data_IF_922535733833
#
_entry.id   IF_922535733833
#
_cell.length_a   1.000
_cell.length_b   1.000
_cell.length_c   1.000
_cell.angle_alpha   90.00
_cell.angle_beta   90.00
_cell.angle_gamma   90.00
#
_symmetry.space_group_name_H-M   'P 1'
#
loop_
_entity.id
_entity.type
_entity.pdbx_description
1 polymer ?
#
# COMPACT_ATOMS: atom_id res chain seq x y z
N UNK A 1 2.74 -4.81 -11.75
CA UNK A 1 1.27 -5.17 -10.27
C UNK A 1 1.81 -6.06 -9.88
N UNK A 2 1.45 -6.85 -8.32
CA UNK A 2 2.19 -7.92 -7.51
C UNK A 2 1.01 -7.81 -7.39
N UNK A 3 0.89 -9.42 -6.82
CA UNK A 3 -0.43 -10.15 -5.85
C UNK A 3 0.18 -10.08 -4.01
N UNK A 4 -0.45 -10.07 -3.28
CA UNK A 4 0.10 -9.97 -2.21
C UNK A 4 -1.50 -11.15 -1.12
N UNK A 5 -1.42 -11.76 -0.69
CA UNK A 5 -2.11 -12.61 0.05
C UNK A 5 -2.41 -12.02 1.55
N UNK A 6 -3.42 -11.74 1.89
CA UNK A 6 -3.89 -11.21 3.25
C UNK A 6 -4.95 -11.98 3.68
N UNK A 7 -4.80 -12.85 4.82
CA UNK A 7 -5.18 -14.12 5.68
C UNK A 7 -5.90 -14.87 3.82
N UNK A 8 -7.18 -14.93 3.86
CA UNK A 8 -7.57 -15.47 2.68
C UNK A 8 -7.62 -15.20 1.23
N UNK A 9 -7.59 -13.66 1.19
CA UNK A 9 -7.62 -13.01 0.39
C UNK A 9 -6.46 -12.32 -0.34
N UNK A 10 -6.69 -12.79 -1.90
CA UNK A 10 -5.38 -12.51 -2.94
C UNK A 10 -5.91 -10.68 -3.27
N UNK A 11 -4.78 -9.86 -3.03
CA UNK A 11 -5.01 -8.71 -3.08
C UNK A 11 -4.26 -8.26 -4.22
N UNK A 12 -4.39 -7.58 -5.37
CA UNK A 12 -3.36 -7.05 -6.17
C UNK A 12 -3.31 -5.49 -6.22
N UNK A 13 -1.81 -5.22 -6.02
CA UNK A 13 -1.41 -3.68 -6.02
C UNK A 13 -0.97 -3.55 -7.02
N UNK A 14 -1.05 -2.47 -7.15
CA UNK A 14 -0.44 -1.53 -8.68
C UNK A 14 -0.05 -0.16 -8.11
N UNK A 15 1.37 0.51 -8.51
CA UNK A 15 2.05 1.48 -8.10
C UNK A 15 1.42 2.43 -9.18
N UNK A 16 0.68 3.17 -9.36
CA UNK A 16 0.50 3.99 -10.98
C UNK A 16 0.35 5.21 -9.71
N UNK A 17 0.38 6.48 -11.10
CA UNK A 17 -0.37 7.89 -11.15
C UNK A 17 -1.60 7.66 -9.82
N UNK A 18 -2.56 6.87 -10.30
CA UNK A 18 -3.78 6.82 -10.14
C UNK A 18 -3.80 6.27 -8.04
N UNK A 19 -2.85 5.85 -8.03
CA UNK A 19 -2.66 5.72 -6.41
C UNK A 19 -1.88 6.54 -5.24
N UNK A 20 -1.84 7.96 -6.16
CA UNK A 20 -1.36 8.78 -5.21
C UNK A 20 -2.58 9.95 -5.55
N UNK A 21 -3.01 9.98 -6.63
CA UNK A 21 -4.88 10.32 -6.29
C UNK A 21 -5.89 10.03 -5.26
N UNK A 22 -5.84 8.63 -5.30
CA UNK A 22 -6.85 8.18 -4.81
C UNK A 22 -6.34 8.18 -3.09
N UNK A 23 -4.84 7.84 -2.63
CA UNK A 23 -4.05 8.51 -1.52
C UNK A 23 -4.94 10.15 -0.91
N UNK A 24 -4.26 10.68 -1.80
CA UNK A 24 -4.52 12.24 -1.81
C UNK A 24 -5.92 12.65 -1.40
N UNK A 25 -6.82 11.85 -2.28
CA UNK A 25 -8.18 11.78 -1.77
C UNK A 25 -9.08 11.35 -0.33
N UNK A 26 -8.19 10.41 -0.61
CA UNK A 26 -8.98 9.71 1.19
C UNK A 26 -7.95 9.85 2.53
N UNK A 27 -7.01 10.20 2.25
CA UNK A 27 -5.90 10.44 3.53
C UNK A 27 -5.70 12.14 3.56
N UNK A 28 -5.59 12.82 2.47
CA UNK A 28 -5.94 14.20 2.08
C UNK A 28 -3.93 14.31 2.88
N UNK A 29 -3.01 13.48 2.70
CA UNK A 29 -2.03 13.31 2.29
C UNK A 29 -1.07 13.00 0.93
N UNK A 30 0.67 12.95 0.96
CA UNK A 30 0.72 12.79 -0.15
C UNK A 30 1.45 11.32 -0.27
N UNK A 31 1.17 10.62 -0.81
CA UNK A 31 1.63 9.30 -0.27
C UNK A 31 3.39 9.39 -1.15
N UNK A 32 4.13 10.11 -1.56
CA UNK A 32 5.02 10.14 -1.74
C UNK A 32 5.92 10.16 -0.56
N UNK A 33 5.59 11.34 -0.45
CA UNK A 33 6.33 11.80 1.17
C UNK A 33 5.82 11.08 2.31
N UNK A 34 4.79 10.34 2.39
CA UNK A 34 4.86 9.65 3.58
C UNK A 34 5.38 7.62 3.51
N UNK A 35 5.49 7.81 1.90
CA UNK A 35 6.13 6.38 1.52
C UNK A 35 8.24 6.89 1.92
N UNK A 36 8.38 8.00 1.70
CA UNK A 36 9.72 7.88 2.44
C UNK A 36 9.83 8.43 3.84
N UNK A 37 8.99 8.46 4.49
CA UNK A 37 8.89 8.45 5.92
C UNK A 37 9.00 7.01 6.51
N UNK A 38 8.32 6.03 5.59
CA UNK A 38 8.41 4.76 5.98
C UNK A 38 9.83 4.21 5.65
N UNK A 39 10.01 4.28 4.44
CA UNK A 39 11.12 4.54 3.92
C UNK A 39 12.72 4.36 5.20
N UNK A 40 12.34 5.70 5.83
CA UNK A 40 13.19 6.16 6.84
C UNK A 40 13.07 5.55 8.10
N UNK A 41 11.86 4.84 8.29
CA UNK A 41 11.85 4.34 9.74
C UNK A 41 11.82 2.97 9.71
N UNK A 42 11.97 2.47 8.36
CA UNK A 42 12.78 0.90 8.35
C UNK A 42 14.13 0.86 9.04
N UNK A 43 15.15 1.86 9.29
CA UNK A 43 15.80 1.61 10.17
C UNK A 43 15.74 1.89 11.49
N UNK A 44 14.67 1.94 11.68
CA UNK A 44 13.79 2.21 13.72
C UNK A 44 12.76 1.66 13.37
N UNK A 45 12.57 0.09 13.88
CA UNK A 45 10.93 -0.66 13.80
C UNK A 45 10.24 0.12 15.05
N UNK A 46 10.32 0.99 16.03
CA UNK A 46 9.51 1.59 16.67
C UNK A 46 9.16 2.72 16.46
N UNK A 47 9.62 3.31 14.94
CA UNK A 47 9.00 4.27 14.34
C UNK A 47 7.48 3.43 13.02
N UNK A 48 7.71 2.59 12.96
CA UNK A 48 6.90 1.60 11.88
C UNK A 48 5.79 2.31 12.01
N UNK A 49 4.78 2.88 11.06
CA UNK A 49 3.21 3.13 10.87
C UNK A 49 2.78 1.84 10.60
N UNK A 50 2.12 1.11 10.94
CA UNK A 50 1.33 0.07 10.64
C UNK A 50 0.08 0.77 9.70
N UNK A 51 -0.58 1.69 10.18
CA UNK A 51 -1.85 2.21 9.61
C UNK A 51 -1.56 2.88 8.43
N UNK A 52 -0.68 3.47 8.48
CA UNK A 52 -0.15 4.36 6.83
C UNK A 52 0.74 2.95 5.60
N UNK A 53 0.85 2.15 6.62
CA UNK A 53 1.20 1.32 5.87
C UNK A 53 -0.06 0.27 4.81
N UNK A 54 -1.16 0.51 5.22
CA UNK A 54 -1.64 -0.16 5.34
C UNK A 54 -2.77 0.93 4.53
N UNK A 55 -2.68 2.10 4.13
CA UNK A 55 -3.27 2.99 3.62
C UNK A 55 -2.49 2.71 2.23
N UNK A 56 -0.95 2.68 2.03
CA UNK A 56 -0.28 2.42 0.81
C UNK A 56 -0.97 1.32 0.01
N UNK A 57 -1.23 0.14 0.76
CA UNK A 57 -1.53 -0.77 -0.03
C UNK A 57 -3.16 -0.59 -0.14
N UNK A 58 -3.96 0.20 0.59
CA UNK A 58 -5.34 0.60 -0.44
C UNK A 58 -5.46 1.23 -1.42
N UNK A 59 -3.94 1.96 -1.57
CA UNK A 59 -4.38 3.18 -2.55
C UNK A 59 -3.98 2.64 -4.32
N UNK A 60 -3.07 1.43 -3.55
CA UNK A 60 -2.51 0.42 -4.63
C UNK A 60 -3.31 -0.69 -5.00
N UNK A 61 -4.07 -1.09 -4.48
CA UNK A 61 -5.21 -2.05 -4.44
C UNK A 61 -6.55 -1.09 -5.67
N UNK A 62 -6.85 0.27 -4.89
CA UNK A 62 -7.37 0.67 -5.71
C UNK A 62 -7.38 1.06 -7.25
N UNK A 63 -5.74 1.54 -7.18
CA UNK A 63 -5.44 1.59 -8.32
C UNK A 63 -5.50 0.51 -9.54
N UNK A 64 -5.58 -0.72 -8.94
CA UNK A 64 -5.64 -1.67 -10.09
C UNK A 64 -6.85 -2.17 -10.48
N UNK A 65 -8.13 -1.86 -9.35
CA UNK A 65 -9.22 -2.49 -9.74
C UNK A 65 -10.29 -1.25 -9.09
N UNK A 66 -10.04 0.31 -9.64
CA UNK A 66 -10.95 1.24 -9.02
C UNK A 66 -12.67 1.35 -9.13
N UNK A 67 -12.94 0.68 -9.75
CA UNK A 67 -14.43 0.15 -10.14
C UNK A 67 -15.06 -0.43 -8.83
N UNK A 68 -16.10 0.43 -8.16
CA UNK A 68 -16.45 -0.24 -7.17
C UNK A 68 -15.79 -0.23 -5.52
N UNK A 69 -14.58 0.02 -5.69
CA UNK A 69 -13.77 -0.50 -4.60
C UNK A 69 -14.17 0.76 -3.66
N UNK A 70 -13.90 -0.46 -2.29
CA UNK A 70 -14.69 0.14 -1.01
C UNK A 70 -13.79 1.52 -0.35
N UNK A 71 -14.42 2.40 0.75
CA UNK A 71 -13.53 3.03 1.30
C UNK A 71 -12.24 2.50 2.03
N UNK A 72 -11.62 3.31 2.40
CA UNK A 72 -10.62 2.28 3.75
C UNK A 72 -11.15 2.16 4.80
N UNK A 73 -11.68 2.65 5.46
CA UNK A 73 -12.33 2.12 6.74
C UNK A 73 -13.33 1.10 6.53
N UNK A 74 -14.26 0.75 5.02
CA UNK A 74 -14.68 -0.27 4.63
C UNK A 74 -14.08 -1.24 4.00
N UNK A 75 -12.57 -1.15 3.76
CA UNK A 75 -11.75 -1.83 3.04
C UNK A 75 -11.18 -2.76 4.35
N UNK A 76 -10.93 -2.10 5.73
CA UNK A 76 -10.41 -2.52 6.36
C UNK A 76 -11.23 -3.51 7.40
N UNK A 77 -12.72 -3.10 7.31
CA UNK A 77 -13.67 -3.95 8.46
C UNK A 77 -13.50 -4.96 7.29
N UNK A 78 -13.13 -5.18 6.38
CA UNK A 78 -12.70 -6.62 5.46
C UNK A 78 -12.32 -7.48 6.08
N UNK A 79 -11.15 -6.83 6.26
CA UNK A 79 -9.69 -7.73 6.83
C UNK A 79 -9.99 -8.23 8.31
N UNK A 80 -9.69 -9.60 8.40
CA UNK A 80 -9.69 -9.89 9.41
C UNK A 80 -8.86 -9.98 10.27
N UNK A 81 -7.22 -10.01 9.51
CA UNK A 81 -6.36 -9.70 10.24
C UNK A 81 -4.88 -9.56 8.95
N UNK A 82 -4.00 -9.40 10.02
CA UNK A 82 -2.83 -8.41 8.96
C UNK A 82 -1.71 -8.83 9.63
N UNK A 83 -0.82 -9.79 8.90
CA UNK A 83 0.51 -9.89 9.10
C UNK A 83 1.45 -9.40 8.73
N UNK A 84 1.73 -8.18 10.06
CA UNK A 84 3.40 -7.47 9.98
C UNK A 84 4.43 -7.77 10.15
N UNK A 85 4.49 -9.75 10.32
CA UNK A 85 5.59 -10.23 10.40
C UNK A 85 5.68 -10.73 9.18
N UNK A 86 5.06 -10.80 8.41
CA UNK A 86 5.48 -11.39 6.95
C UNK A 86 6.09 -10.94 5.56
N UNK A 87 7.11 -11.49 5.64
CA UNK A 87 8.21 -10.56 5.29
C UNK A 87 8.14 -10.60 3.57
N UNK A 88 7.30 -11.60 3.07
CA UNK A 88 6.88 -11.65 1.80
C UNK A 88 5.87 -10.65 1.26
N UNK A 89 5.08 -10.38 2.36
CA UNK A 89 4.21 -9.53 2.09
C UNK A 89 4.67 -8.18 1.66
N UNK A 90 5.69 -7.73 2.99
CA UNK A 90 6.12 -6.84 3.38
C UNK A 90 7.10 -6.19 1.45
N UNK A 91 7.80 -6.86 1.63
CA UNK A 91 8.44 -7.12 0.47
C UNK A 91 8.09 -6.35 -0.69
N UNK A 92 7.10 -7.65 -1.05
CA UNK A 92 6.15 -7.05 -2.54
C UNK A 92 5.93 -5.72 -2.40
N UNK A 93 5.15 -5.45 -1.48
CA UNK A 93 4.35 -4.12 -1.61
C UNK A 93 5.28 -2.79 -1.13
N UNK A 94 6.85 -3.08 -1.00
CA UNK A 94 7.77 -1.94 -0.73
C UNK A 94 8.41 -2.15 -2.11
N UNK A 95 9.02 -3.05 -3.13
CA UNK A 95 9.30 -3.23 -3.96
C UNK A 95 8.26 -2.40 -5.02
N UNK A 96 6.55 -2.99 -5.17
CA UNK A 96 5.81 -2.56 -6.24
C UNK A 96 5.91 -0.94 -6.14
N UNK A 97 5.60 -0.44 -4.79
CA UNK A 97 5.94 0.84 -4.81
C UNK A 97 7.32 1.98 -5.52
N UNK A 98 7.98 1.14 -5.12
CA UNK A 98 9.44 1.36 -5.79
C UNK A 98 9.70 1.14 -7.36
N UNK A 99 8.95 0.48 -7.68
CA UNK A 99 9.56 -0.12 -8.98
C UNK A 99 8.12 0.95 -9.56
N UNK A 100 7.21 1.25 -9.80
CA UNK A 100 6.16 2.25 -9.50
C UNK A 100 6.24 3.48 -9.81
N UNK A 101 6.43 3.70 -8.24
CA UNK A 101 6.27 5.12 -8.04
C UNK A 101 7.93 5.68 -8.15
N UNK A 102 8.88 5.23 -8.11
CA UNK A 102 10.21 5.62 -8.29
C UNK A 102 10.85 5.49 -10.04
N UNK A 103 10.67 4.17 -10.26
CA UNK A 103 10.94 3.33 -11.68
C UNK A 103 10.49 4.10 -12.63
N UNK A 104 8.81 4.50 -12.58
CA UNK A 104 8.34 4.41 -13.98
C UNK A 104 7.29 3.41 -14.53
N UNK A 105 7.39 2.59 -13.30
CA UNK A 105 7.00 0.84 -13.75
C UNK A 105 8.01 -0.04 -14.32
N UNK A 106 9.20 0.33 -14.54
CA UNK A 106 10.36 -0.62 -15.38
C UNK A 106 10.70 -1.61 -14.39
N UNK A 107 11.00 -2.61 -15.01
CA UNK A 107 11.63 -3.75 -14.33
C UNK A 107 13.34 -3.46 -14.41
#
# INVERSE_FOLDING_TARGET
>A
MREIQIGEKTIRVRATPLALLYYKQEFNTDLIGDLMSMQAMSTDPSQFDALKFLQLIWAMAKADEAKGFPSFGAWLSGLDSFDFADADIMTAVVEEATDGFFRGGRK
#
